data_IF_411780520688
#
_entry.id   IF_411780520688
#
_cell.length_a   1.000
_cell.length_b   1.000
_cell.length_c   1.000
_cell.angle_alpha   90.00
_cell.angle_beta   90.00
_cell.angle_gamma   90.00
#
_symmetry.space_group_name_H-M   'P 1'
#
loop_
_entity.id
_entity.type
_entity.pdbx_description
1 polymer ?
#
# COMPACT_ATOMS: atom_id res chain seq x y z
N UNK A 1 14.51 -5.24 -28.27
CA UNK A 1 13.64 -5.29 -28.91
C UNK A 1 13.52 -6.43 -29.66
N UNK A 2 14.06 -6.92 -30.65
CA UNK A 2 14.62 -8.39 -31.30
C UNK A 2 14.33 -9.88 -30.39
N UNK A 3 15.16 -9.57 -29.67
CA UNK A 3 15.39 -10.87 -28.43
C UNK A 3 14.34 -11.09 -27.51
N UNK A 4 13.61 -9.56 -27.09
CA UNK A 4 11.92 -9.65 -26.88
C UNK A 4 10.94 -10.04 -27.73
N UNK A 5 11.09 -10.00 -28.69
CA UNK A 5 9.86 -10.99 -29.78
C UNK A 5 10.05 -12.33 -30.12
N UNK A 6 11.49 -12.57 -29.88
CA UNK A 6 11.90 -14.22 -29.81
C UNK A 6 11.77 -14.81 -28.64
N UNK A 7 11.49 -14.24 -27.77
CA UNK A 7 11.43 -14.91 -26.41
C UNK A 7 9.79 -14.33 -26.20
N UNK A 8 8.88 -13.94 -26.53
CA UNK A 8 7.67 -13.39 -26.79
C UNK A 8 7.13 -15.06 -28.11
N UNK A 9 7.72 -15.13 -28.80
CA UNK A 9 7.56 -16.17 -29.57
C UNK A 9 7.62 -17.81 -29.14
N UNK A 10 8.62 -17.41 -28.53
CA UNK A 10 9.35 -19.34 -27.60
C UNK A 10 8.23 -19.09 -26.47
N UNK A 11 7.68 -17.94 -25.91
CA UNK A 11 6.83 -18.56 -24.60
C UNK A 11 5.66 -18.99 -25.22
N UNK A 12 5.04 -18.15 -26.57
CA UNK A 12 3.79 -18.88 -26.93
C UNK A 12 3.69 -20.47 -27.51
N UNK A 13 4.82 -20.44 -28.48
CA UNK A 13 4.67 -21.81 -28.02
C UNK A 13 5.24 -22.62 -27.26
N UNK A 14 5.87 -22.27 -26.66
CA UNK A 14 5.97 -23.59 -24.83
C UNK A 14 4.41 -24.08 -24.54
N UNK A 15 4.02 -22.34 -24.02
CA UNK A 15 2.24 -22.47 -23.71
C UNK A 15 1.21 -23.20 -24.21
N UNK A 16 1.62 -23.48 -26.17
CA UNK A 16 0.75 -24.44 -27.04
C UNK A 16 1.24 -25.85 -26.79
N UNK A 17 2.74 -26.05 -27.09
CA UNK A 17 3.13 -27.44 -26.38
C UNK A 17 2.29 -27.90 -25.06
N UNK A 18 2.98 -27.23 -23.94
CA UNK A 18 2.07 -27.87 -22.38
C UNK A 18 0.62 -27.22 -22.60
N UNK A 19 -0.20 -27.36 -23.80
CA UNK A 19 -1.29 -27.23 -24.23
C UNK A 19 -1.83 -28.61 -24.13
N UNK A 20 -1.45 -29.09 -24.73
CA UNK A 20 -1.40 -30.65 -25.74
C UNK A 20 -0.72 -31.63 -25.51
N UNK A 21 0.13 -31.57 -24.64
CA UNK A 21 1.64 -32.12 -24.19
C UNK A 21 2.17 -32.02 -22.54
N UNK A 22 1.20 -32.19 -21.71
CA UNK A 22 1.43 -31.78 -20.76
C UNK A 22 1.30 -33.19 -19.61
N UNK A 23 2.76 -33.50 -19.65
CA UNK A 23 2.92 -34.33 -18.08
C UNK A 23 3.51 -34.41 -17.30
N UNK A 24 2.96 -35.02 -15.96
CA UNK A 24 3.83 -34.32 -14.87
C UNK A 24 4.57 -35.30 -15.13
N UNK A 25 5.99 -35.70 -13.58
CA UNK A 25 6.67 -36.18 -13.26
C UNK A 25 5.83 -37.70 -12.38
N UNK A 26 4.72 -37.28 -11.79
CA UNK A 26 3.82 -38.72 -11.45
C UNK A 26 3.43 -39.66 -12.80
N UNK A 27 3.23 -39.13 -13.69
CA UNK A 27 2.83 -39.89 -15.05
C UNK A 27 3.91 -41.00 -15.34
N UNK A 28 4.95 -40.59 -15.06
CA UNK A 28 6.11 -41.85 -15.29
C UNK A 28 6.44 -43.11 -14.09
N UNK A 29 6.80 -44.33 -14.88
CA UNK A 29 6.89 -45.26 -13.69
C UNK A 29 8.16 -45.48 -14.13
N UNK A 30 8.74 -46.39 -13.01
CA UNK A 30 9.83 -47.05 -13.40
C UNK A 30 9.90 -47.99 -14.95
N UNK A 31 10.92 -47.96 -15.48
CA UNK A 31 10.71 -49.25 -16.65
C UNK A 31 11.77 -49.97 -16.28
N UNK A 32 11.06 -51.22 -15.91
CA UNK A 32 12.03 -51.90 -16.14
C UNK A 32 12.18 -53.16 -17.46
N UNK A 33 13.01 -53.83 -17.30
CA UNK A 33 13.42 -55.00 -18.21
C UNK A 33 13.86 -56.19 -17.41
N UNK A 34 13.52 -57.16 -18.04
CA UNK A 34 14.13 -58.48 -17.53
C UNK A 34 14.12 -58.61 -16.00
N UNK A 35 13.25 -57.66 -15.58
CA UNK A 35 13.28 -57.36 -13.97
C UNK A 35 14.34 -56.74 -13.43
N UNK A 36 15.23 -55.55 -13.92
CA UNK A 36 16.18 -54.57 -13.43
C UNK A 36 15.65 -53.24 -14.30
N UNK A 37 15.61 -52.53 -13.30
CA UNK A 37 15.45 -50.80 -13.97
C UNK A 37 16.69 -50.56 -14.44
N UNK A 38 15.83 -50.18 -15.74
CA UNK A 38 16.79 -49.63 -16.89
C UNK A 38 16.41 -47.68 -16.88
N UNK A 39 14.85 -47.86 -16.67
CA UNK A 39 15.10 -46.48 -16.91
C UNK A 39 14.18 -46.20 -15.53
N UNK A 40 14.71 -44.61 -14.37
CA UNK A 40 14.36 -44.39 -13.26
C UNK A 40 13.49 -43.11 -13.92
N UNK A 41 11.76 -43.53 -12.73
CA UNK A 41 10.64 -42.07 -13.00
C UNK A 41 11.40 -41.18 -13.11
N UNK A 42 12.82 -40.55 -12.67
CA UNK A 42 12.60 -39.34 -13.00
C UNK A 42 13.59 -39.30 -14.25
N UNK A 43 14.85 -40.24 -14.50
CA UNK A 43 15.28 -40.15 -16.04
C UNK A 43 14.08 -40.22 -17.17
N UNK A 44 13.05 -40.56 -17.34
CA UNK A 44 12.30 -40.66 -17.96
C UNK A 44 11.40 -39.54 -18.31
N UNK A 45 11.18 -39.00 -16.99
CA UNK A 45 10.85 -37.53 -16.75
C UNK A 45 11.23 -36.14 -17.71
N UNK A 46 12.78 -36.59 -17.30
CA UNK A 46 13.69 -35.77 -17.97
C UNK A 46 14.12 -35.98 -19.29
N UNK A 47 13.98 -36.83 -19.70
CA UNK A 47 13.75 -37.39 -21.53
C UNK A 47 12.14 -37.21 -21.37
N UNK A 48 11.53 -36.82 -21.53
CA UNK A 48 10.29 -35.77 -21.52
C UNK A 48 10.00 -34.34 -21.90
N UNK A 49 11.27 -33.77 -20.84
CA UNK A 49 11.12 -32.40 -20.89
C UNK A 49 12.15 -32.30 -22.14
N UNK A 50 13.71 -33.19 -22.44
CA UNK A 50 14.16 -32.91 -23.47
C UNK A 50 13.33 -32.82 -24.90
N UNK A 51 12.26 -34.28 -24.82
CA UNK A 51 11.11 -33.92 -26.34
C UNK A 51 10.66 -32.91 -26.26
N UNK A 52 10.08 -31.75 -25.10
CA UNK A 52 9.29 -30.71 -25.18
C UNK A 52 10.21 -29.49 -25.99
N UNK A 53 11.42 -29.74 -25.38
CA UNK A 53 12.60 -28.52 -25.70
C UNK A 53 12.74 -28.78 -27.34
N UNK A 54 13.14 -30.14 -27.85
CA UNK A 54 13.00 -30.11 -29.19
C UNK A 54 11.76 -29.39 -30.16
N UNK A 55 10.43 -29.88 -29.46
CA UNK A 55 9.62 -29.63 -30.37
C UNK A 55 9.35 -28.31 -30.34
N UNK A 56 9.80 -27.36 -29.61
CA UNK A 56 9.94 -26.21 -29.16
C UNK A 56 10.70 -25.54 -30.44
N UNK A 57 11.68 -26.08 -29.96
CA UNK A 57 13.32 -25.49 -31.06
C UNK A 57 12.36 -25.75 -32.82
N UNK A 58 11.75 -27.25 -33.00
CA UNK A 58 11.32 -27.07 -34.08
C UNK A 58 10.52 -26.06 -34.46
N UNK A 59 9.28 -25.89 -33.25
CA UNK A 59 8.52 -24.68 -33.64
C UNK A 59 8.84 -23.25 -33.73
N UNK A 60 9.79 -22.87 -33.33
CA UNK A 60 10.35 -21.81 -33.27
C UNK A 60 11.14 -21.49 -35.08
N UNK A 61 12.02 -22.40 -35.95
CA UNK A 61 12.10 -22.13 -36.88
C UNK A 61 11.18 -22.76 -37.91
N UNK A 62 10.78 -21.67 -39.08
CA UNK A 62 10.23 -21.76 -39.78
C UNK A 62 10.42 -22.93 -40.84
N UNK A 63 11.02 -23.23 -41.34
CA UNK A 63 11.77 -24.30 -42.19
C UNK A 63 11.08 -26.00 -41.31
N UNK A 64 11.48 -25.97 -40.33
CA UNK A 64 11.00 -27.09 -39.73
C UNK A 64 9.68 -27.05 -38.26
N UNK A 65 9.15 -26.08 -38.63
CA UNK A 65 7.58 -26.12 -37.96
C UNK A 65 6.73 -27.36 -38.49
N UNK A 66 6.40 -27.19 -39.60
CA UNK A 66 6.02 -28.56 -40.36
C UNK A 66 6.44 -29.71 -39.25
N UNK A 67 7.32 -30.12 -38.93
CA UNK A 67 7.74 -31.42 -38.38
C UNK A 67 7.64 -31.13 -37.16
N UNK A 68 7.70 -30.31 -36.12
CA UNK A 68 7.98 -29.83 -35.11
C UNK A 68 6.10 -29.86 -35.06
N UNK A 69 5.32 -29.47 -35.26
CA UNK A 69 3.97 -30.29 -35.26
C UNK A 69 3.78 -31.36 -35.48
N UNK A 70 4.28 -32.18 -36.67
CA UNK A 70 3.33 -33.60 -36.73
C UNK A 70 4.19 -34.29 -35.22
N UNK A 71 5.13 -33.93 -34.83
CA UNK A 71 6.04 -33.83 -33.65
C UNK A 71 4.84 -34.36 -32.94
N UNK A 72 4.60 -32.87 -32.61
CA UNK A 72 3.71 -32.51 -31.19
C UNK A 72 1.68 -33.53 -31.22
N UNK A 73 1.72 -33.63 -32.67
CA UNK A 73 0.35 -34.50 -32.66
C UNK A 73 0.64 -35.60 -32.42
N UNK A 74 2.02 -36.01 -33.23
CA UNK A 74 2.29 -37.99 -32.46
C UNK A 74 1.95 -38.12 -31.32
N UNK A 75 3.12 -37.17 -30.51
CA UNK A 75 3.28 -37.29 -28.96
C UNK A 75 2.07 -36.68 -27.86
N UNK A 76 0.95 -36.08 -28.52
CA UNK A 76 -0.07 -35.72 -27.86
C UNK A 76 -0.84 -36.65 -27.90
N UNK A 77 -1.04 -37.37 -29.23
CA UNK A 77 -1.96 -38.72 -29.38
C UNK A 77 -2.63 -39.60 -28.41
N UNK A 78 -1.17 -39.93 -27.67
CA UNK A 78 -1.18 -41.42 -26.49
C UNK A 78 -1.24 -40.14 -25.12
N UNK A 79 -1.12 -39.11 -25.61
CA UNK A 79 -0.98 -38.59 -24.13
C UNK A 79 -2.24 -37.74 -23.68
N UNK A 80 -3.28 -37.21 -24.52
CA UNK A 80 -4.30 -36.71 -24.02
C UNK A 80 -5.24 -36.78 -22.60
N UNK A 81 -5.41 -38.26 -22.27
CA UNK A 81 -6.39 -38.28 -21.28
C UNK A 81 -5.60 -38.03 -20.48
N UNK A 82 -4.02 -38.14 -19.90
CA UNK A 82 -3.35 -37.91 -18.77
C UNK A 82 -3.28 -36.44 -18.51
N UNK A 83 -2.88 -35.85 -20.17
CA UNK A 83 -3.10 -34.31 -20.19
C UNK A 83 -4.55 -33.44 -19.56
N UNK A 84 -5.53 -34.10 -20.04
CA UNK A 84 -7.19 -33.73 -19.57
C UNK A 84 -6.60 -33.55 -17.75
N UNK A 85 -6.25 -34.65 -17.30
CA UNK A 85 -5.80 -34.83 -15.62
C UNK A 85 -5.61 -34.06 -15.26
N UNK A 86 -3.95 -33.81 -16.07
CA UNK A 86 -3.83 -32.47 -15.28
C UNK A 86 -3.72 -31.00 -15.23
N UNK A 87 -4.33 -30.99 -16.39
CA UNK A 87 -4.70 -29.87 -16.26
C UNK A 87 -5.79 -29.36 -15.32
N UNK A 88 -7.01 -30.21 -14.87
CA UNK A 88 -8.04 -30.03 -14.06
C UNK A 88 -7.04 -30.42 -12.81
N UNK A 89 -6.03 -30.82 -12.22
CA UNK A 89 -5.37 -30.45 -11.46
C UNK A 89 -4.40 -29.38 -11.14
N UNK A 90 -3.94 -28.70 -12.17
CA UNK A 90 -3.43 -27.83 -12.06
C UNK A 90 -4.47 -26.71 -11.96
N UNK A 91 -5.62 -26.38 -12.42
CA UNK A 91 -6.61 -25.80 -12.26
C UNK A 91 -7.14 -25.50 -10.88
N UNK A 92 -7.12 -26.99 -10.30
CA UNK A 92 -7.45 -27.09 -8.72
C UNK A 92 -6.53 -26.39 -7.51
N UNK A 93 -5.23 -27.14 -8.16
CA UNK A 93 -4.17 -26.53 -7.68
C UNK A 93 -3.95 -24.38 -7.24
N UNK A 94 -4.25 -24.47 -8.33
CA UNK A 94 -4.45 -22.71 -9.21
C UNK A 94 -5.47 -22.02 -8.15
N UNK A 95 -6.35 -22.58 -8.48
CA UNK A 95 -7.82 -21.89 -7.45
C UNK A 95 -7.41 -22.27 -6.00
N UNK A 96 -6.72 -23.78 -5.04
CA UNK A 96 -6.25 -23.39 -4.07
C UNK A 96 -5.13 -22.33 -3.14
N UNK A 97 -4.33 -22.10 -4.01
CA UNK A 97 -3.49 -21.16 -4.12
C UNK A 97 -4.11 -19.95 -4.10
N UNK A 98 -4.84 -19.37 -4.85
CA UNK A 98 -6.08 -18.41 -4.64
C UNK A 98 -6.83 -18.23 -3.63
N UNK A 99 -6.77 -19.45 -3.42
CA UNK A 99 -8.15 -18.79 -1.95
C UNK A 99 -6.82 -19.06 -1.08
N UNK A 100 -5.90 -19.40 -0.90
CA UNK A 100 -4.57 -19.08 0.15
C UNK A 100 -4.70 -17.82 0.32
N UNK A 101 -3.74 -17.04 -0.79
CA UNK A 101 -3.77 -15.63 -1.15
C UNK A 101 -4.95 -14.42 -0.60
N UNK A 102 -6.10 -14.92 -1.13
CA UNK A 102 -7.31 -14.36 -0.86
C UNK A 102 -7.80 -14.33 1.06
N UNK A 103 -7.63 -15.49 1.92
CA UNK A 103 -7.48 -15.04 2.81
C UNK A 103 -6.65 -14.85 3.64
N UNK A 104 -5.42 -14.84 3.25
CA UNK A 104 -4.05 -14.10 3.90
C UNK A 104 -4.62 -12.51 3.51
N UNK A 105 -5.34 -12.01 2.15
CA UNK A 105 -5.39 -10.80 2.34
C UNK A 105 -6.34 -10.25 3.14
N UNK A 106 -7.27 -11.24 3.25
CA UNK A 106 -8.72 -10.83 3.97
C UNK A 106 -7.96 -10.79 5.82
N UNK A 107 -7.69 -11.64 5.94
CA UNK A 107 -7.17 -11.47 7.37
C UNK A 107 -5.97 -9.98 7.67
N UNK A 108 -5.27 -10.10 6.92
CA UNK A 108 -4.80 -8.57 6.65
C UNK A 108 -5.21 -7.35 6.62
N UNK A 109 -6.13 -7.50 5.96
CA UNK A 109 -7.50 -6.55 5.68
C UNK A 109 -7.87 -5.98 7.68
N UNK A 110 -8.44 -7.18 7.73
CA UNK A 110 -9.27 -7.19 9.32
C UNK A 110 -8.24 -6.48 10.50
N UNK A 111 -7.11 -7.33 10.38
CA UNK A 111 -6.02 -6.76 11.69
C UNK A 111 -6.23 -5.61 11.24
N UNK A 112 -5.95 -4.78 9.93
CA UNK A 112 -5.69 -3.71 9.63
C UNK A 112 -6.75 -2.64 10.03
N UNK A 113 -7.69 -3.02 10.04
CA UNK A 113 -9.36 -2.51 10.19
C UNK A 113 -8.80 -2.79 12.19
N UNK A 114 -8.81 -3.96 12.58
CA UNK A 114 -8.98 -3.82 13.87
C UNK A 114 -7.98 -2.98 14.37
N UNK A 115 -6.86 -2.45 14.10
CA UNK A 115 -5.83 -1.86 14.58
C UNK A 115 -6.43 -0.61 14.50
N UNK A 116 -6.94 0.21 13.43
CA UNK A 116 -7.87 1.29 13.41
C UNK A 116 -8.84 2.02 14.11
N UNK A 117 -9.57 0.92 14.60
CA UNK A 117 -10.27 0.57 15.88
C UNK A 117 -9.68 0.85 17.23
N UNK A 118 -9.14 0.29 17.36
CA UNK A 118 -8.11 0.18 18.93
C UNK A 118 -7.69 1.46 18.93
N UNK A 119 -6.68 2.45 17.72
CA UNK A 119 -6.15 3.79 18.03
C UNK A 119 -7.43 4.59 18.06
N UNK A 120 -8.33 4.53 17.42
CA UNK A 120 -9.66 5.56 17.25
C UNK A 120 -10.51 5.17 18.55
N UNK A 121 -10.09 4.27 19.55
CA UNK A 121 -10.98 4.19 20.81
C UNK A 121 -9.68 5.03 21.57
N UNK A 122 -8.39 4.91 21.94
CA UNK A 122 -7.40 4.93 22.61
C UNK A 122 -7.40 6.65 22.65
N UNK A 123 -7.51 7.20 20.98
CA UNK A 123 -7.42 8.62 20.69
C UNK A 123 -8.84 9.33 21.44
N UNK A 124 -9.84 8.47 21.73
CA UNK A 124 -11.32 9.38 22.31
C UNK A 124 -11.05 9.38 23.67
N UNK A 125 -10.61 7.72 24.29
CA UNK A 125 -10.00 8.14 25.31
C UNK A 125 -8.85 9.00 26.39
N UNK A 126 -8.02 9.42 25.40
CA UNK A 126 -7.02 10.61 25.27
C UNK A 126 -8.01 11.90 25.81
N UNK A 127 -8.90 11.83 24.64
CA UNK A 127 -9.78 13.34 24.71
C UNK A 127 -10.72 13.70 25.82
N UNK A 128 -11.47 12.00 26.11
CA UNK A 128 -12.45 12.06 27.52
C UNK A 128 -11.56 12.89 28.55
N UNK A 129 -9.98 11.72 28.55
CA UNK A 129 -8.90 11.77 29.86
C UNK A 129 -8.65 13.81 30.00
N UNK A 130 -8.45 14.54 28.88
CA UNK A 130 -8.23 15.97 28.82
C UNK A 130 -9.52 16.78 28.83
N UNK A 131 -10.42 16.35 28.74
CA UNK A 131 -12.03 17.53 28.98
C UNK A 131 -11.92 17.71 30.41
N UNK A 132 -11.88 15.96 31.36
CA UNK A 132 -11.81 15.76 32.03
C UNK A 132 -10.59 17.17 33.18
N UNK A 133 -9.85 16.70 32.77
CA UNK A 133 -8.78 17.35 33.61
C UNK A 133 -8.88 19.18 33.07
N UNK A 134 -9.21 19.24 32.31
CA UNK A 134 -9.37 20.62 32.15
C UNK A 134 -10.80 21.12 32.81
N UNK A 135 -11.90 20.42 32.75
CA UNK A 135 -13.09 20.97 33.86
C UNK A 135 -12.69 20.72 35.22
N UNK A 136 -11.46 19.94 35.46
CA UNK A 136 -10.75 19.63 37.16
C UNK A 136 -10.33 21.10 37.36
N UNK A 137 -9.54 21.32 36.01
CA UNK A 137 -8.85 22.85 36.57
C UNK A 137 -9.71 24.20 36.65
N UNK A 138 -10.87 23.85 36.01
CA UNK A 138 -11.50 25.12 35.55
C UNK A 138 -12.42 25.42 36.80
N UNK A 139 -13.05 24.38 37.56
CA UNK A 139 -13.56 23.75 39.11
C UNK A 139 -12.48 24.31 40.05
N UNK A 140 -10.99 24.35 40.11
CA UNK A 140 -10.31 24.63 40.73
C UNK A 140 -9.74 25.95 40.94
N UNK A 141 -9.50 26.46 39.52
CA UNK A 141 -9.80 28.13 39.09
C UNK A 141 -11.06 29.00 39.60
N UNK A 142 -12.46 28.45 39.72
CA UNK A 142 -13.66 29.16 40.09
C UNK A 142 -13.41 28.70 41.76
N UNK A 143 -13.03 28.06 42.60
CA UNK A 143 -13.02 27.72 43.74
C UNK A 143 -11.74 28.93 43.98
N UNK A 144 -11.22 28.78 43.65
CA UNK A 144 -10.23 29.56 44.02
C UNK A 144 -10.14 31.47 43.67
N UNK A 145 -10.80 31.97 42.68
CA UNK A 145 -11.44 33.36 42.79
C UNK A 145 -12.23 33.20 43.43
N UNK A 146 -13.26 32.13 43.84
CA UNK A 146 -14.27 32.60 45.46
C UNK A 146 -13.84 33.09 46.22
N UNK A 147 -13.05 31.69 46.81
CA UNK A 147 -11.92 32.34 48.14
C UNK A 147 -11.40 34.10 47.92
N UNK A 148 -10.95 33.77 46.71
CA UNK A 148 -10.18 35.24 46.84
C UNK A 148 -11.08 36.68 46.77
N UNK A 149 -12.73 36.43 46.39
CA UNK A 149 -13.82 36.91 46.39
C UNK A 149 -14.12 37.10 47.68
N UNK A 150 -14.35 36.36 48.42
CA UNK A 150 -14.59 35.99 50.07
C UNK A 150 -13.33 37.12 50.62
N UNK A 151 -12.28 36.54 50.39
CA UNK A 151 -11.04 37.49 51.10
C UNK A 151 -11.66 38.99 50.82
N UNK A 152 -11.34 39.16 49.56
CA UNK A 152 -11.62 40.43 49.31
C UNK A 152 -12.60 41.23 49.69
N UNK A 153 -13.96 40.78 49.91
CA UNK A 153 -15.30 41.24 50.72
C UNK A 153 -14.95 41.60 52.41
N UNK A 154 -14.38 40.07 52.79
CA UNK A 154 -14.06 40.26 54.07
C UNK A 154 -13.11 41.43 54.41
N UNK A 155 -12.21 42.26 53.81
CA UNK A 155 -11.66 43.59 53.87
C UNK A 155 -12.40 44.66 53.52
N UNK A 156 -13.67 45.08 53.47
CA UNK A 156 -14.58 45.70 53.62
C UNK A 156 -15.64 46.11 54.51
N UNK A 157 -15.40 46.79 55.60
CA UNK A 157 -16.68 46.95 55.99
C UNK A 157 -17.60 47.77 55.36
N UNK A 158 -18.65 48.18 55.32
CA UNK A 158 -19.91 48.81 54.37
C UNK A 158 -19.81 50.45 54.74
N UNK A 159 -19.56 51.00 53.34
CA UNK A 159 -20.09 52.18 53.21
C UNK A 159 -21.43 51.74 52.02
N UNK A 160 -22.51 52.64 52.42
CA UNK A 160 -23.56 53.06 52.04
C UNK A 160 -23.23 53.44 50.69
N UNK A 161 -23.86 53.46 49.50
CA UNK A 161 -25.50 53.71 49.10
C UNK A 161 -26.27 52.99 48.16
N UNK A 162 -27.49 52.80 48.16
CA UNK A 162 -28.15 53.06 46.79
C UNK A 162 -28.01 53.56 45.54
N UNK A 163 -27.77 53.39 44.27
CA UNK A 163 -28.60 53.49 43.18
C UNK A 163 -29.27 52.37 42.15
N UNK A 164 -30.29 52.62 41.97
CA UNK A 164 -30.83 51.90 40.90
C UNK A 164 -30.36 51.99 39.78
N UNK A 165 -29.56 51.00 38.59
CA UNK A 165 -30.09 50.88 37.34
C UNK A 165 -29.78 49.82 36.89
N UNK A 166 -30.76 49.26 36.40
CA UNK A 166 -31.13 48.96 35.45
C UNK A 166 -30.50 47.69 34.29
N UNK A 167 -31.49 46.36 34.32
CA UNK A 167 -31.12 45.33 34.13
C UNK A 167 -31.15 45.08 32.50
N UNK A 168 -30.61 44.66 31.89
CA UNK A 168 -30.54 44.39 30.14
C UNK A 168 -30.07 43.04 30.18
N UNK A 169 -30.60 41.90 30.23
CA UNK A 169 -29.89 40.85 30.25
C UNK A 169 -29.52 40.49 28.76
N UNK A 170 -28.04 40.40 28.31
CA UNK A 170 -27.69 40.18 27.43
C UNK A 170 -28.11 38.52 26.95
N UNK A 171 -28.56 38.14 26.19
CA UNK A 171 -29.34 36.64 25.59
C UNK A 171 -28.26 35.73 25.00
N UNK A 172 -28.24 34.83 25.98
CA UNK A 172 -27.74 33.17 26.09
C UNK A 172 -28.37 32.77 24.95
N UNK A 173 -27.30 32.76 23.55
CA UNK A 173 -27.53 32.70 22.57
C UNK A 173 -27.33 30.71 22.99
N UNK A 174 -28.21 29.86 22.89
CA UNK A 174 -28.09 28.55 22.62
C UNK A 174 -27.67 28.55 21.22
N UNK A 175 -26.49 27.82 20.60
CA UNK A 175 -26.04 27.28 19.80
C UNK A 175 -27.19 25.81 19.49
N UNK A 176 -28.70 25.96 18.83
CA UNK A 176 -29.14 24.80 18.65
C UNK A 176 -28.41 23.91 17.48
N UNK A 177 -27.88 22.85 17.31
CA UNK A 177 -27.02 22.21 16.12
C UNK A 177 -27.95 22.53 15.12
N UNK A 178 -26.90 22.92 14.10
CA UNK A 178 -26.83 23.00 12.70
C UNK A 178 -27.58 22.25 11.92
N UNK A 179 -28.94 22.28 11.11
CA UNK A 179 -29.51 21.47 10.68
C UNK A 179 -28.19 21.50 9.27
N UNK A 180 -27.66 20.22 8.69
CA UNK A 180 -27.22 20.62 7.50
C UNK A 180 -27.64 21.04 6.36
N UNK A 181 -27.64 22.17 5.21
CA UNK A 181 -28.19 22.51 4.14
C UNK A 181 -26.95 21.72 3.29
N UNK A 182 -27.97 21.60 2.21
CA UNK A 182 -27.14 20.73 1.10
C UNK A 182 -26.22 22.03 0.40
N UNK A 183 -24.98 21.16 0.28
CA UNK A 183 -23.60 21.44 -0.50
C UNK A 183 -23.90 22.11 -1.58
N UNK A 184 -23.96 23.55 -1.87
CA UNK A 184 -23.33 24.19 -3.20
C UNK A 184 -22.45 23.89 -3.30
N UNK A 185 -21.75 23.58 -5.18
CA UNK A 185 -20.59 23.37 -5.39
C UNK A 185 -19.64 24.07 -5.81
N UNK A 186 -20.08 25.99 -5.76
CA UNK A 186 -19.43 26.81 -6.44
C UNK A 186 -18.83 27.71 -5.08
N UNK A 187 -18.95 27.19 -4.27
CA UNK A 187 -17.85 27.87 -3.33
C UNK A 187 -16.76 27.74 -2.53
N UNK A 188 -16.09 26.75 -3.45
CA UNK A 188 -14.70 25.90 -3.12
C UNK A 188 -13.05 26.33 -3.26
N UNK A 189 -13.60 27.86 -3.27
CA UNK A 189 -12.37 28.73 -4.18
C UNK A 189 -11.69 29.37 -2.88
N UNK A 190 -11.98 29.74 -1.93
CA UNK A 190 -11.70 30.08 -0.81
C UNK A 190 -11.41 29.36 1.00
N UNK A 191 -11.52 28.28 1.12
CA UNK A 191 -11.36 27.77 2.09
C UNK A 191 -10.19 26.98 2.60
N UNK A 192 -9.49 26.26 3.67
CA UNK A 192 -7.82 26.13 4.05
C UNK A 192 -8.62 24.65 3.05
N UNK A 193 -7.89 24.03 2.34
CA UNK A 193 -7.80 22.62 2.24
C UNK A 193 -7.50 21.22 3.20
N UNK A 194 -8.46 20.90 3.29
CA UNK A 194 -8.43 20.10 4.66
C UNK A 194 -7.86 18.35 3.62
N UNK A 195 -6.13 18.02 3.57
CA UNK A 195 -6.10 17.34 2.68
C UNK A 195 -6.55 15.86 3.52
N UNK A 196 -6.82 15.17 2.39
CA UNK A 196 -7.21 13.48 1.97
C UNK A 196 -5.65 13.00 1.25
N UNK A 197 -5.34 12.05 2.62
CA UNK A 197 -4.27 11.17 2.07
C UNK A 197 -4.16 10.56 0.67
N UNK A 198 -3.81 10.58 -0.22
CA UNK A 198 -3.12 10.32 -1.60
C UNK A 198 -1.91 9.38 -1.13
N UNK A 199 -1.72 8.60 -1.97
CA UNK A 199 -0.48 7.62 -1.61
C UNK A 199 0.82 7.94 -2.56
N UNK A 200 0.86 9.05 -3.04
CA UNK A 200 2.22 9.82 -3.87
C UNK A 200 2.51 10.79 -3.02
N UNK A 201 3.68 10.80 -2.73
CA UNK A 201 4.52 11.59 -2.01
C UNK A 201 4.13 12.88 -2.45
N UNK A 202 3.48 13.67 -1.57
CA UNK A 202 3.26 15.33 -1.83
C UNK A 202 4.60 15.88 -1.27
N UNK A 203 5.10 16.56 -2.55
CA UNK A 203 5.89 17.67 -2.79
C UNK A 203 5.46 18.65 -1.28
N UNK A 204 6.07 19.41 -0.57
CA UNK A 204 5.65 19.82 0.78
C UNK A 204 5.69 21.58 0.29
N UNK A 205 4.21 21.60 0.49
CA UNK A 205 3.45 23.61 0.06
C UNK A 205 5.10 24.34 0.78
N UNK A 206 5.71 24.18 1.15
CA UNK A 206 7.32 25.53 1.61
C UNK A 206 8.05 24.84 0.32
N UNK A 207 8.05 23.99 -0.25
CA UNK A 207 9.01 23.82 -0.79
C UNK A 207 9.19 24.87 -2.47
N UNK A 208 7.89 25.39 -2.75
CA UNK A 208 7.62 26.67 -3.65
C UNK A 208 7.41 27.90 -2.98
N UNK A 209 7.30 27.91 -1.81
CA UNK A 209 7.63 29.68 -1.09
C UNK A 209 9.42 29.63 -0.37
N UNK A 210 9.80 30.24 -1.55
CA UNK A 210 11.17 31.00 -1.24
C UNK A 210 11.67 31.17 0.31
N UNK A 211 10.26 32.42 0.85
CA UNK A 211 11.13 33.03 2.09
C UNK A 211 10.91 31.75 3.54
N UNK A 212 9.64 30.50 2.98
CA UNK A 212 9.62 29.41 4.32
C UNK A 212 11.05 28.29 4.38
N UNK A 213 11.47 28.11 2.77
CA UNK A 213 12.36 27.75 2.86
C UNK A 213 13.83 27.72 3.62
N UNK A 214 13.95 29.26 3.05
CA UNK A 214 15.37 30.39 4.02
C UNK A 214 15.19 29.99 5.41
N UNK A 215 14.21 30.21 5.77
CA UNK A 215 13.92 30.06 7.44
C UNK A 215 14.14 28.61 7.79
N UNK A 216 13.44 27.73 7.39
CA UNK A 216 14.18 26.08 7.50
C UNK A 216 15.90 25.79 7.40
N UNK A 217 16.13 26.49 6.43
CA UNK A 217 17.71 26.19 6.10
C UNK A 217 18.46 26.91 7.32
N UNK A 218 18.04 28.06 7.26
CA UNK A 218 19.03 28.77 8.59
C UNK A 218 18.64 28.16 9.76
N UNK A 219 17.57 27.30 10.23
CA UNK A 219 17.60 26.98 11.49
C UNK A 219 18.34 25.65 11.52
N UNK A 220 18.35 25.06 10.59
CA UNK A 220 18.76 23.86 10.33
C UNK A 220 20.69 24.25 10.09
N UNK A 221 20.99 25.17 9.88
CA UNK A 221 22.43 25.60 9.84
C UNK A 221 22.90 24.95 8.53
N UNK A 222 21.79 24.94 7.11
CA UNK A 222 22.40 24.34 5.84
C UNK A 222 22.44 25.24 4.82
N UNK A 223 23.04 25.00 4.13
CA UNK A 223 22.38 26.16 2.69
C UNK A 223 21.25 25.59 1.64
N UNK A 224 20.62 26.01 1.02
CA UNK A 224 19.49 25.60 0.29
C UNK A 224 19.56 24.47 -0.42
N UNK A 225 20.84 24.58 -0.83
CA UNK A 225 21.38 23.02 -2.03
C UNK A 225 21.44 21.84 -0.71
N UNK A 226 22.53 22.16 0.04
CA UNK A 226 22.75 21.19 0.84
C UNK A 226 21.72 20.33 1.64
N UNK A 227 20.57 21.24 1.57
CA UNK A 227 19.31 21.17 2.21
C UNK A 227 18.06 19.92 1.79
N UNK A 228 18.28 20.55 0.58
CA UNK A 228 17.86 19.72 -0.51
C UNK A 228 18.40 18.40 -0.78
N UNK A 229 19.43 18.55 -1.04
CA UNK A 229 20.58 16.45 -0.98
C UNK A 229 20.17 15.92 -0.01
N UNK A 230 20.09 16.54 1.29
CA UNK A 230 19.96 15.87 2.65
C UNK A 230 18.16 14.89 2.87
N UNK A 231 17.36 16.36 2.27
CA UNK A 231 16.34 15.76 1.83
C UNK A 231 15.84 15.00 1.37
N UNK A 232 16.32 14.51 0.25
CA UNK A 232 16.39 13.69 -0.94
C UNK A 232 16.69 12.40 -0.61
N UNK A 233 17.97 12.26 0.28
CA UNK A 233 18.68 11.29 0.38
C UNK A 233 17.60 10.58 1.88
N UNK A 234 17.52 11.58 3.09
CA UNK A 234 16.41 11.02 4.11
C UNK A 234 15.40 10.47 3.00
N UNK A 235 14.66 11.03 2.58
CA UNK A 235 13.11 10.97 1.73
C UNK A 235 12.53 9.45 0.63
N UNK A 236 14.39 9.28 0.50
CA UNK A 236 14.19 8.70 -0.77
C UNK A 236 15.56 7.49 -0.87
N UNK A 237 16.48 7.44 0.04
CA UNK A 237 17.61 6.22 0.12
C UNK A 237 16.99 5.30 1.39
N UNK A 238 15.98 5.36 2.02
CA UNK A 238 15.02 4.57 2.67
C UNK A 238 14.78 3.33 2.20
N UNK A 239 14.41 3.52 0.97
CA UNK A 239 14.41 2.20 -0.43
C UNK A 239 15.21 2.49 -1.35
N UNK A 240 16.42 2.17 -1.56
CA UNK A 240 17.45 1.28 -2.76
C UNK A 240 17.57 2.42 -3.99
N UNK A 241 17.77 3.14 -4.02
CA UNK A 241 17.69 4.42 -5.57
C UNK A 241 18.86 4.98 -5.79
N UNK A 242 19.91 4.45 -5.80
CA UNK A 242 21.03 5.49 -6.28
C UNK A 242 20.92 6.27 -6.82
N UNK A 243 21.01 7.47 -6.75
CA UNK A 243 21.13 8.73 -7.58
C UNK A 243 22.51 9.08 -8.19
N UNK A 244 22.85 8.25 -9.29
CA UNK A 244 24.00 8.89 -9.92
C UNK A 244 24.37 10.42 -9.97
N UNK A 245 24.99 11.00 -9.23
CA UNK A 245 25.27 12.59 -9.91
C UNK A 245 26.21 12.46 -11.17
N UNK A 246 25.73 12.89 -12.20
CA UNK A 246 26.58 13.08 -12.99
C UNK A 246 26.92 14.74 -13.15
N UNK A 247 27.84 15.28 -11.64
CA UNK A 247 28.53 16.50 -12.23
C UNK A 247 29.09 16.42 -13.59
N UNK A 248 28.66 16.72 -14.75
CA UNK A 248 29.19 17.38 -15.76
C UNK A 248 30.66 18.47 -15.12
N UNK A 249 32.02 18.01 -15.44
CA UNK A 249 33.14 19.36 -15.89
C UNK A 249 32.32 20.33 -16.97
N UNK A 250 31.90 21.46 -16.40
CA UNK A 250 32.35 22.29 -17.40
C UNK A 250 33.84 23.05 -17.13
N UNK A 251 34.19 22.60 -18.33
CA UNK A 251 35.55 23.57 -18.55
C UNK A 251 35.39 24.41 -19.32
N UNK A 252 36.21 25.84 -18.04
CA UNK A 252 36.36 26.85 -19.26
C UNK A 252 38.02 26.91 -18.77
#
# INVERSE_FOLDING_TARGET
>A
MEDERLVERERDFRRQVQKVYYLREEDFDDVLSDGVVVKTKLQAFNDYLEEVEEIIELLMNEQTRSEGRAKLDAASASVREKTARNKAKLDMDRKAMQEVIQREHEEKMEAAARRQREEKARQLEQLQARAALEAEVAANRSSVLDAQRKLRNDSKKPASQAVKEEYVPATRERHEPVRAQPVDPARWKDEPKRMVLSTHALREAYEDDAVQMDIVCVAGGYDREQWRIKYSQEAFCRDGLEYVGQMRETKV
#
